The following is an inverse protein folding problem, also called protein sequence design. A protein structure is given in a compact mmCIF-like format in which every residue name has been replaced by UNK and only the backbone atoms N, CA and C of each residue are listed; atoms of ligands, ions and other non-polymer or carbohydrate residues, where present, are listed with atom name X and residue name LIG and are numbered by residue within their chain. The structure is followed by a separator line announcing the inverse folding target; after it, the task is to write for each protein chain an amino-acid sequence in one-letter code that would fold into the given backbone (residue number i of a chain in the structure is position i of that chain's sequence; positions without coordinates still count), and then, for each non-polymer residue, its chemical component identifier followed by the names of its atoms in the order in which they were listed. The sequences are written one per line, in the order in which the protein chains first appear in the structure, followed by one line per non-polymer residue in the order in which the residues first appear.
data_IF_797427428349
#
_entry.id   IF_797427428349
#
_cell.length_a   1.000
_cell.length_b   1.000
_cell.length_c   1.000
_cell.angle_alpha   90.00
_cell.angle_beta   90.00
_cell.angle_gamma   90.00
#
_symmetry.space_group_name_H-M   'P 1'
#
loop_
_entity.id
_entity.type
_entity.pdbx_description
1 polymer ?
#
# COMPACT_ATOMS: atom_id res chain seq x y z
N UNK A 1 78.84 12.41 -19.13
CA UNK A 1 77.41 13.62 -18.78
C UNK A 1 76.42 12.25 -19.16
N UNK A 2 76.14 11.39 -18.15
CA UNK A 2 74.58 10.82 -18.16
C UNK A 2 74.22 10.53 -16.84
N UNK A 3 72.84 11.61 -16.98
CA UNK A 3 72.25 12.17 -15.68
C UNK A 3 71.12 10.86 -15.38
N UNK A 4 71.43 9.98 -14.34
CA UNK A 4 70.02 9.22 -13.88
C UNK A 4 69.18 9.50 -13.69
N UNK A 5 68.09 10.02 -13.94
CA UNK A 5 66.59 10.48 -13.19
C UNK A 5 65.97 9.41 -12.52
N UNK A 6 65.98 9.49 -10.99
CA UNK A 6 65.48 8.35 -10.13
C UNK A 6 64.49 8.60 -10.12
N UNK A 7 63.18 8.75 -10.86
CA UNK A 7 61.67 8.64 -10.28
C UNK A 7 61.51 8.02 -9.11
N UNK A 8 61.44 8.65 -7.69
CA UNK A 8 61.23 8.15 -6.76
C UNK A 8 59.61 8.09 -6.93
N UNK A 9 59.16 6.76 -7.14
CA UNK A 9 57.75 6.33 -6.68
C UNK A 9 57.41 6.62 -5.41
N UNK A 10 56.33 7.29 -4.89
CA UNK A 10 56.65 7.24 -3.29
C UNK A 10 55.65 6.43 -3.24
N UNK A 11 55.94 4.74 -3.00
CA UNK A 11 54.92 3.64 -2.83
C UNK A 11 54.08 4.31 -1.20
N UNK A 12 53.38 4.74 -1.08
CA UNK A 12 51.96 4.84 -0.15
C UNK A 12 51.72 3.93 0.14
N UNK A 13 52.58 2.67 1.20
CA UNK A 13 52.54 1.79 1.13
C UNK A 13 50.86 1.70 2.31
N UNK A 14 49.78 1.61 1.90
CA UNK A 14 48.73 1.34 2.31
C UNK A 14 48.51 -0.06 3.61
N UNK A 15 48.91 -0.02 4.72
CA UNK A 15 48.10 -1.32 5.33
C UNK A 15 47.02 -1.30 5.46
N UNK A 16 46.41 -2.21 4.42
CA UNK A 16 44.78 -2.70 4.73
C UNK A 16 44.86 -3.51 5.56
N UNK A 17 43.82 -3.06 6.04
CA UNK A 17 43.06 -4.18 8.05
C UNK A 17 41.72 -4.66 7.62
N UNK A 18 41.79 -6.07 7.95
CA UNK A 18 40.62 -6.13 7.86
C UNK A 18 40.25 -6.05 8.86
N UNK A 19 38.99 -5.15 9.71
CA UNK A 19 38.88 -4.43 10.73
C UNK A 19 38.34 -5.70 11.81
N UNK A 20 38.54 -5.69 12.60
CA UNK A 20 38.02 -6.58 13.57
C UNK A 20 37.79 -5.76 14.96
N UNK A 21 37.39 -6.18 16.04
CA UNK A 21 37.39 -5.32 17.41
C UNK A 21 38.46 -5.75 17.76
N UNK A 22 39.62 -6.11 17.35
CA UNK A 22 40.86 -6.66 18.15
C UNK A 22 42.04 -5.61 17.02
N UNK A 23 41.53 -4.94 16.32
CA UNK A 23 42.51 -4.03 15.94
C UNK A 23 42.05 -3.18 15.11
N UNK A 24 40.75 -2.79 15.64
CA UNK A 24 39.92 -1.17 15.69
C UNK A 24 40.88 -0.50 15.85
N UNK A 25 41.23 -0.44 16.89
CA UNK A 25 42.14 0.82 17.80
C UNK A 25 43.54 1.04 17.03
N UNK A 26 43.96 0.43 16.41
CA UNK A 26 44.86 0.27 15.68
C UNK A 26 45.33 1.06 14.20
N UNK A 27 43.40 0.60 13.86
CA UNK A 27 43.08 1.26 12.28
C UNK A 27 42.51 2.63 13.09
N UNK A 28 42.09 2.73 13.64
CA UNK A 28 41.25 4.43 13.75
C UNK A 28 42.23 5.39 14.40
N UNK A 29 43.46 5.19 14.82
CA UNK A 29 44.66 6.49 15.03
C UNK A 29 44.73 6.65 13.81
N UNK A 30 45.48 6.62 13.32
CA UNK A 30 45.89 6.95 11.70
C UNK A 30 44.36 7.44 10.92
N UNK A 31 43.42 6.87 11.13
CA UNK A 31 42.26 7.26 10.36
C UNK A 31 41.77 8.59 11.05
N UNK A 32 42.21 9.12 12.22
CA UNK A 32 41.60 9.91 13.40
C UNK A 32 42.72 11.19 12.87
N UNK A 33 44.16 10.85 12.21
CA UNK A 33 44.58 12.06 12.33
C UNK A 33 44.24 12.38 10.98
N UNK A 34 44.05 11.61 9.92
CA UNK A 34 43.82 11.60 8.46
C UNK A 34 42.80 12.59 8.11
N UNK A 35 41.57 12.53 9.15
CA UNK A 35 40.64 13.09 9.06
C UNK A 35 40.50 14.55 9.92
N UNK A 36 41.28 14.56 10.68
CA UNK A 36 42.05 15.99 11.23
C UNK A 36 42.63 16.87 10.15
N UNK A 37 43.59 16.44 9.83
CA UNK A 37 44.79 17.24 8.90
C UNK A 37 43.79 17.60 7.62
N UNK A 38 42.29 16.97 7.11
CA UNK A 38 41.49 17.56 6.32
C UNK A 38 40.29 18.48 6.71
N UNK A 39 40.56 18.69 8.50
CA UNK A 39 39.63 19.36 8.79
C UNK A 39 38.47 19.19 9.30
N UNK A 40 38.17 17.45 8.82
CA UNK A 40 36.53 17.28 8.83
C UNK A 40 36.11 15.96 9.83
N UNK A 41 37.44 15.87 10.78
CA UNK A 41 37.03 15.12 12.13
C UNK A 41 36.02 14.98 12.83
N UNK A 42 35.47 16.10 13.72
CA UNK A 42 34.86 16.77 14.57
C UNK A 42 32.95 16.26 13.94
N UNK A 43 33.33 16.97 12.34
CA UNK A 43 31.76 16.58 12.21
C UNK A 43 31.40 14.93 11.69
N UNK A 44 32.71 14.45 10.89
CA UNK A 44 32.71 12.98 10.90
C UNK A 44 32.54 12.08 12.12
N UNK A 45 32.71 12.13 13.19
CA UNK A 45 32.31 12.07 14.58
C UNK A 45 31.36 12.61 15.14
N UNK A 46 30.62 13.22 14.41
CA UNK A 46 29.27 13.88 15.12
C UNK A 46 29.16 14.56 16.64
N UNK A 47 30.69 15.28 16.79
CA UNK A 47 30.99 16.05 17.94
C UNK A 47 30.49 17.79 17.17
N UNK A 48 30.40 17.84 16.08
CA UNK A 48 30.14 19.46 15.51
C UNK A 48 29.05 19.30 14.56
N UNK A 49 27.87 19.94 14.91
CA UNK A 49 26.57 19.76 13.81
C UNK A 49 26.63 20.67 13.09
N UNK A 50 25.86 21.04 11.60
CA UNK A 50 25.82 21.60 10.89
C UNK A 50 23.64 22.50 11.33
N UNK A 51 24.14 23.42 11.65
CA UNK A 51 22.97 24.04 12.40
C UNK A 51 22.28 24.83 11.69
N UNK A 52 21.36 25.90 11.54
CA UNK A 52 19.81 26.91 10.39
C UNK A 52 21.49 27.86 10.38
N UNK A 53 21.87 28.13 11.20
CA UNK A 53 22.92 29.27 11.34
C UNK A 53 24.56 28.74 9.96
N UNK A 54 24.79 27.67 10.00
CA UNK A 54 25.55 27.39 9.24
C UNK A 54 25.54 28.16 7.78
N UNK A 55 26.31 29.11 7.27
CA UNK A 55 26.47 29.21 5.72
C UNK A 55 26.06 28.53 5.01
N UNK A 56 25.39 29.18 3.74
CA UNK A 56 25.59 27.73 2.58
C UNK A 56 27.28 27.34 1.62
N UNK A 57 27.96 28.57 2.01
CA UNK A 57 29.68 28.25 1.53
C UNK A 57 30.18 27.50 2.28
N UNK A 58 29.75 27.00 3.80
CA UNK A 58 30.23 26.39 5.08
C UNK A 58 29.77 24.91 4.55
N UNK A 59 28.49 25.07 4.05
CA UNK A 59 27.81 23.26 3.99
C UNK A 59 28.50 22.63 2.43
N UNK A 60 28.61 23.87 1.62
CA UNK A 60 28.95 23.38 0.36
C UNK A 60 30.55 22.76 0.30
N UNK A 61 31.56 23.49 1.50
CA UNK A 61 32.55 22.94 1.51
C UNK A 61 32.48 21.37 2.59
N UNK A 62 31.81 21.58 3.47
CA UNK A 62 31.70 20.51 4.32
C UNK A 62 31.10 19.38 3.57
N UNK A 63 30.21 19.44 2.50
CA UNK A 63 30.08 18.23 1.20
C UNK A 63 30.92 18.22 0.94
N UNK A 64 31.73 18.89 0.22
CA UNK A 64 33.38 18.10 -0.81
C UNK A 64 34.21 17.53 0.42
N UNK A 65 34.49 18.41 1.55
CA UNK A 65 35.33 17.48 2.29
C UNK A 65 35.01 15.92 3.04
N UNK A 66 33.41 15.71 3.20
CA UNK A 66 32.55 14.57 3.45
C UNK A 66 33.23 13.85 2.22
N UNK A 67 33.28 14.25 0.86
CA UNK A 67 33.41 13.17 -0.29
C UNK A 67 34.80 12.97 0.00
N UNK A 68 35.77 13.53 0.54
CA UNK A 68 37.14 13.09 0.60
C UNK A 68 37.51 12.62 1.80
N UNK A 69 36.52 12.51 2.88
CA UNK A 69 36.80 11.96 3.92
C UNK A 69 36.21 10.14 3.81
N UNK A 70 35.22 10.04 2.67
CA UNK A 70 34.80 8.88 2.80
C UNK A 70 35.63 7.39 1.74
N UNK A 71 36.20 8.36 0.87
CA UNK A 71 37.44 8.25 -0.22
C UNK A 71 38.49 7.97 0.50
N UNK A 72 38.94 8.51 1.76
CA UNK A 72 40.22 8.11 2.43
C UNK A 72 39.66 7.12 3.14
N UNK A 73 38.68 6.84 3.82
CA UNK A 73 38.23 5.61 4.49
C UNK A 73 38.09 4.52 3.86
N UNK A 74 37.44 4.57 2.70
CA UNK A 74 37.59 3.79 1.55
C UNK A 74 38.78 2.89 1.68
N UNK A 75 39.92 4.06 0.94
CA UNK A 75 41.09 3.37 0.45
C UNK A 75 41.98 2.54 1.37
N UNK A 76 41.57 2.93 2.86
CA UNK A 76 42.31 2.39 3.93
C UNK A 76 41.66 1.60 4.51
N UNK A 77 40.51 1.17 4.29
CA UNK A 77 39.57 -0.37 4.00
C UNK A 77 40.40 -1.53 3.38
N UNK A 78 40.46 -2.94 4.01
CA UNK A 78 40.77 -4.05 2.75
C UNK A 78 39.64 -4.46 2.13
N UNK A 79 40.15 -5.50 0.91
CA UNK A 79 39.05 -6.12 0.33
C UNK A 79 38.21 -6.95 0.90
N UNK A 80 38.24 -7.64 2.00
CA UNK A 80 37.43 -8.15 3.28
C UNK A 80 36.34 -7.24 3.88
N UNK A 81 36.60 -6.10 4.39
CA UNK A 81 35.98 -5.32 4.78
C UNK A 81 34.89 -4.81 3.66
N UNK A 82 35.20 -4.16 2.47
CA UNK A 82 34.74 -4.31 1.52
C UNK A 82 33.75 -5.11 0.70
N UNK A 83 34.13 -6.27 0.70
CA UNK A 83 32.76 -7.16 0.31
C UNK A 83 32.10 -7.37 1.79
N UNK A 84 32.49 -7.46 3.11
CA UNK A 84 31.43 -7.03 4.08
C UNK A 84 30.30 -6.26 3.66
N UNK A 85 30.77 -4.79 3.23
CA UNK A 85 30.11 -3.48 3.09
C UNK A 85 29.23 -4.00 2.12
N UNK A 86 29.60 -4.13 0.72
CA UNK A 86 28.64 -5.17 -0.11
C UNK A 86 27.97 -5.92 -0.04
N UNK A 87 28.15 -6.77 1.03
CA UNK A 87 27.32 -7.96 1.22
C UNK A 87 25.75 -7.25 1.71
N UNK A 88 26.29 -6.24 3.18
CA UNK A 88 25.24 -5.72 3.92
C UNK A 88 24.51 -5.13 3.09
N UNK A 89 25.07 -4.25 1.71
CA UNK A 89 24.52 -3.27 0.99
C UNK A 89 23.52 -4.50 0.16
N UNK A 90 23.86 -5.58 -0.37
CA UNK A 90 23.00 -6.31 -0.98
C UNK A 90 22.14 -7.20 -0.71
N UNK A 91 22.22 -7.43 0.78
CA UNK A 91 20.89 -7.81 2.13
C UNK A 91 19.83 -6.52 2.15
N UNK A 92 20.39 -5.30 2.28
CA UNK A 92 19.66 -4.20 2.34
C UNK A 92 18.76 -4.13 1.02
N UNK A 93 19.16 -3.95 0.19
CA UNK A 93 18.44 -3.93 -1.28
C UNK A 93 17.48 -4.91 -1.52
N UNK A 94 17.88 -5.88 -1.37
CA UNK A 94 17.06 -8.17 -1.61
C UNK A 94 16.11 -7.52 -0.46
N UNK A 95 16.00 -6.58 0.74
CA UNK A 95 15.24 -7.32 1.68
C UNK A 95 13.62 -6.00 1.29
N UNK A 96 14.64 -4.69 0.72
CA UNK A 96 13.96 -3.68 0.27
C UNK A 96 12.55 -4.25 -1.00
N UNK A 97 13.50 -4.68 -2.19
CA UNK A 97 12.88 -5.45 -2.97
C UNK A 97 11.63 -6.20 -2.47
N UNK A 98 12.09 -7.17 -1.50
CA UNK A 98 11.04 -8.35 -1.08
C UNK A 98 9.99 -7.51 -0.33
N UNK A 99 10.04 -6.26 0.61
CA UNK A 99 9.28 -5.82 1.19
C UNK A 99 8.02 -4.56 -0.07
N UNK A 100 8.84 -4.27 -0.76
CA UNK A 100 8.60 -3.18 -2.07
C UNK A 100 7.36 -3.73 -3.18
N UNK A 101 7.96 -5.19 -3.24
CA UNK A 101 7.25 -5.76 -4.49
C UNK A 101 6.24 -6.88 -4.08
N UNK A 102 5.75 -7.42 -2.83
CA UNK A 102 5.19 -7.73 -2.88
C UNK A 102 3.10 -8.02 -3.26
N UNK A 103 3.26 -8.80 -3.80
CA UNK A 103 1.92 -8.83 -4.35
C UNK A 103 1.09 -9.43 -3.70
N UNK A 104 -0.41 -8.97 -3.58
CA UNK A 104 -1.36 -10.10 -3.05
C UNK A 104 -2.33 -10.65 -3.95
N UNK A 105 -1.82 -12.44 -3.62
CA UNK A 105 -2.80 -13.17 -3.90
C UNK A 105 -4.29 -13.80 -2.81
N UNK A 106 -3.67 -13.64 -1.65
CA UNK A 106 -5.08 -13.84 -1.03
C UNK A 106 -4.27 -13.81 0.57
N UNK A 107 -5.46 -13.11 1.71
CA UNK A 107 -5.17 -12.28 2.53
C UNK A 107 -3.94 -13.20 3.76
N UNK A 108 -4.45 -14.72 3.94
CA UNK A 108 -3.61 -15.54 4.49
C UNK A 108 -1.88 -15.68 4.11
N UNK A 109 -1.74 -15.55 2.86
CA UNK A 109 -0.68 -15.84 2.06
C UNK A 109 0.05 -14.58 2.29
N UNK A 110 -0.57 -13.22 1.98
CA UNK A 110 -0.21 -12.12 2.03
C UNK A 110 0.47 -11.31 3.51
N UNK A 111 -0.33 -11.67 4.30
CA UNK A 111 -0.17 -11.67 5.77
C UNK A 111 1.35 -12.59 6.23
N UNK A 112 1.46 -13.32 5.71
CA UNK A 112 2.22 -14.88 6.24
C UNK A 112 3.89 -13.73 5.35
N UNK A 113 3.86 -13.34 4.06
CA UNK A 113 4.57 -12.94 3.45
C UNK A 113 5.19 -11.94 3.64
N UNK A 114 4.49 -10.60 4.35
CA UNK A 114 4.88 -9.46 4.43
C UNK A 114 4.87 -9.63 6.22
N UNK A 115 5.07 -10.27 6.91
CA UNK A 115 5.61 -10.31 8.20
C UNK A 115 7.09 -10.82 8.08
N UNK A 116 6.95 -11.66 6.84
CA UNK A 116 8.26 -12.37 6.77
C UNK A 116 9.52 -11.28 5.87
N UNK A 117 8.74 -10.48 5.37
CA UNK A 117 9.54 -9.36 4.66
C UNK A 117 9.90 -8.33 5.45
N UNK A 118 8.60 -8.25 6.64
CA UNK A 118 9.71 -6.99 7.82
C UNK A 118 10.67 -7.89 8.37
N UNK A 119 10.33 -9.18 8.77
CA UNK A 119 11.54 -9.64 9.50
C UNK A 119 13.12 -9.67 8.53
N UNK A 120 13.11 -9.75 7.39
CA UNK A 120 14.25 -9.32 6.58
C UNK A 120 14.43 -7.80 6.80
N UNK A 121 13.97 -7.02 6.60
CA UNK A 121 14.07 -5.54 6.89
C UNK A 121 14.78 -5.65 8.00
N UNK A 122 14.55 -5.75 9.17
CA UNK A 122 15.11 -6.37 10.33
C UNK A 122 16.25 -6.57 10.67
N UNK A 123 16.40 -8.11 10.24
CA UNK A 123 17.65 -8.75 10.06
C UNK A 123 19.05 -7.58 9.31
N UNK A 124 18.21 -7.28 7.97
CA UNK A 124 19.18 -6.27 7.06
C UNK A 124 19.71 -4.98 7.58
N UNK A 125 19.14 -4.45 8.93
CA UNK A 125 19.23 -3.38 9.96
C UNK A 125 18.55 -1.83 9.32
N UNK A 126 17.67 -2.57 8.88
CA UNK A 126 16.32 -1.17 8.14
C UNK A 126 15.27 -1.19 8.96
N UNK A 127 15.77 -0.15 10.01
CA UNK A 127 14.24 0.36 10.60
C UNK A 127 13.10 1.81 9.61
N UNK A 128 12.39 1.07 8.49
CA UNK A 128 11.17 1.83 9.00
C UNK A 128 10.71 2.19 10.10
N UNK A 129 9.62 2.88 9.84
CA UNK A 129 8.65 3.39 11.18
C UNK A 129 7.18 2.46 10.79
N UNK A 130 7.00 2.36 11.82
CA UNK A 130 5.48 1.67 11.69
C UNK A 130 4.50 1.88 10.65
N UNK A 131 4.18 3.67 10.42
CA UNK A 131 3.43 4.36 9.86
C UNK A 131 3.98 3.83 8.71
N UNK A 132 5.09 4.16 8.09
CA UNK A 132 5.31 3.85 6.75
C UNK A 132 5.31 2.31 6.17
N UNK A 133 5.19 0.82 7.42
CA UNK A 133 5.45 -0.46 6.79
C UNK A 133 4.19 0.04 6.51
N UNK A 134 2.94 0.31 7.47
CA UNK A 134 1.71 0.18 7.41
C UNK A 134 1.11 1.01 6.23
N UNK A 135 1.59 2.22 5.91
CA UNK A 135 1.34 2.71 4.37
C UNK A 135 1.62 2.25 3.29
N UNK A 136 2.87 1.15 3.42
CA UNK A 136 3.30 0.52 2.28
C UNK A 136 2.51 -0.85 1.89
N UNK A 137 2.11 -1.43 2.73
CA UNK A 137 1.35 -2.42 3.20
C UNK A 137 -0.35 -2.04 2.70
N UNK A 138 -0.91 -1.41 3.27
CA UNK A 138 -2.08 -0.73 2.63
C UNK A 138 -2.20 -0.63 1.50
N UNK A 139 -1.37 0.01 0.57
CA UNK A 139 -0.94 0.14 -1.20
C UNK A 139 -0.73 -1.02 -1.77
N UNK A 140 -0.43 -2.51 -1.33
CA UNK A 140 -0.63 -3.34 -1.52
C UNK A 140 -2.07 -4.38 -1.49
N UNK A 141 -2.89 -4.02 -0.91
CA UNK A 141 -4.08 -4.54 -0.81
C UNK A 141 -5.08 -4.23 -2.05
N UNK A 142 -5.87 -4.45 -2.99
CA UNK A 142 -6.76 -4.65 -3.79
C UNK A 142 -8.21 -3.74 -3.29
N UNK A 143 -8.13 -2.75 -3.88
CA UNK A 143 -9.31 -1.16 -3.46
C UNK A 143 -10.65 -1.96 -3.37
N UNK A 144 -10.73 -2.82 -4.11
CA UNK A 144 -12.25 -3.24 -4.43
C UNK A 144 -12.92 -3.83 -2.90
N UNK A 145 -11.97 -4.93 -2.25
CA UNK A 145 -11.93 -5.23 -1.31
C UNK A 145 -11.79 -4.85 0.08
N UNK A 146 -10.73 -4.01 -0.11
CA UNK A 146 -10.27 -3.62 1.17
C UNK A 146 -10.41 -2.11 1.44
N UNK A 147 -11.16 -1.29 0.69
CA UNK A 147 -11.56 -0.16 0.80
C UNK A 147 -11.46 0.60 2.41
N UNK A 148 -12.62 -0.25 2.74
CA UNK A 148 -13.22 0.34 4.15
C UNK A 148 -11.92 0.26 4.90
N UNK A 149 -11.51 -1.15 5.12
CA UNK A 149 -10.45 -1.27 5.97
C UNK A 149 -8.92 -0.04 5.97
N UNK A 150 -8.56 -0.18 4.61
CA UNK A 150 -7.94 0.92 4.59
C UNK A 150 -8.14 2.23 4.36
N UNK A 151 -9.78 2.64 4.71
CA UNK A 151 -9.91 4.00 5.18
C UNK A 151 -9.88 4.17 7.21
N UNK A 152 -10.32 2.99 7.35
CA UNK A 152 -10.17 2.59 8.90
C UNK A 152 -8.86 2.77 9.66
N UNK A 153 -8.13 1.99 9.18
CA UNK A 153 -6.57 2.36 9.48
C UNK A 153 -5.81 3.38 8.87
N UNK A 154 -6.47 4.17 7.98
CA UNK A 154 -5.43 5.48 7.51
C UNK A 154 -6.25 6.26 8.51
N UNK A 155 -7.44 6.51 9.16
CA UNK A 155 -7.61 7.70 10.08
C UNK A 155 -6.79 7.43 11.34
N UNK A 156 -6.25 6.19 11.56
CA UNK A 156 -5.92 6.07 13.26
C UNK A 156 -4.42 5.28 12.47
N UNK A 157 -3.53 6.48 11.89
CA UNK A 157 -1.85 5.17 12.20
C UNK A 157 -1.54 5.70 12.91
N UNK A 158 -1.76 6.82 13.76
CA UNK A 158 -0.52 7.33 14.75
C UNK A 158 -0.23 6.43 16.17
N UNK A 159 -1.22 5.37 16.33
CA UNK A 159 -1.09 4.69 17.66
C UNK A 159 -0.99 2.97 17.56
N UNK A 160 -0.88 2.93 16.69
CA UNK A 160 -0.56 1.16 16.12
C UNK A 160 0.29 0.33 15.30
N UNK A 161 0.67 -0.44 16.14
CA UNK A 161 2.01 -1.34 15.66
C UNK A 161 1.69 -1.90 14.21
N UNK A 162 2.59 -2.10 13.36
CA UNK A 162 2.60 -2.87 12.17
C UNK A 162 1.86 -4.25 12.35
N UNK A 163 2.36 -4.88 13.31
CA UNK A 163 1.88 -6.44 13.76
C UNK A 163 0.24 -6.10 14.34
N UNK A 164 -0.22 -5.48 14.70
CA UNK A 164 -1.66 -4.77 15.35
C UNK A 164 -2.67 -4.87 13.88
N UNK A 165 -2.00 -3.94 12.99
CA UNK A 165 -3.27 -3.90 12.40
C UNK A 165 -2.55 -5.24 10.90
N UNK A 166 -1.59 -5.86 11.00
CA UNK A 166 -1.81 -6.90 10.13
C UNK A 166 -2.93 -8.59 10.98
N UNK A 167 -2.77 -8.27 11.82
CA UNK A 167 -3.48 -8.83 12.59
C UNK A 167 -5.43 -8.55 12.45
N UNK A 168 -5.48 -6.87 12.42
CA UNK A 168 -6.74 -6.87 12.61
C UNK A 168 -6.96 -7.05 10.61
N UNK A 169 -6.07 -7.27 9.87
CA UNK A 169 -6.19 -7.61 8.48
C UNK A 169 -6.69 -8.95 8.22
N UNK A 170 -6.45 -9.63 9.66
CA UNK A 170 -6.86 -11.28 9.48
C UNK A 170 -7.82 -11.87 9.76
N UNK A 171 -8.29 -10.79 10.81
CA UNK A 171 -9.27 -10.65 11.23
C UNK A 171 -11.09 -10.28 10.63
N UNK A 172 -10.30 -9.14 9.83
CA UNK A 172 -11.19 -8.63 8.47
C UNK A 172 -11.59 -9.65 7.44
N UNK A 173 -10.75 -10.12 6.96
CA UNK A 173 -10.79 -11.07 6.09
C UNK A 173 -12.26 -12.43 6.59
N UNK A 174 -11.70 -12.73 8.09
CA UNK A 174 -12.52 -13.91 8.79
C UNK A 174 -14.34 -13.26 8.53
N UNK A 175 -14.52 -11.92 9.04
CA UNK A 175 -15.26 -11.13 9.49
C UNK A 175 -16.32 -10.58 7.96
N UNK A 176 -15.15 -10.73 6.40
CA UNK A 176 -16.28 -10.02 5.04
C UNK A 176 -16.42 -11.20 4.22
N UNK A 177 -15.72 -12.53 4.69
CA UNK A 177 -15.51 -13.38 3.61
C UNK A 177 -15.02 -13.05 2.36
N UNK A 178 -13.89 -12.27 2.43
CA UNK A 178 -12.72 -12.12 1.88
C UNK A 178 -12.07 -13.42 0.94
N UNK A 179 -12.80 -14.36 0.59
CA UNK A 179 -12.42 -15.46 -0.21
C UNK A 179 -12.31 -15.36 -1.63
N UNK A 180 -11.68 -15.65 -2.46
CA UNK A 180 -11.09 -15.74 -3.54
C UNK A 180 -12.39 -17.04 -4.61
N UNK A 181 -13.71 -16.50 -4.47
CA UNK A 181 -14.16 -17.03 -5.09
C UNK A 181 -13.82 -17.00 -6.79
N UNK A 182 -13.48 -17.68 -7.42
CA UNK A 182 -12.82 -17.65 -9.63
C UNK A 182 -13.72 -17.13 -9.92
N UNK A 183 -14.18 -15.87 -10.23
CA UNK A 183 -14.53 -15.32 -11.34
C UNK A 183 -16.03 -15.86 -11.91
N UNK A 184 -16.60 -15.83 -11.47
CA UNK A 184 -17.99 -15.39 -11.96
C UNK A 184 -18.60 -13.80 -11.20
N UNK A 185 -18.90 -12.90 -12.42
CA UNK A 185 -19.26 -11.57 -12.27
C UNK A 185 -20.79 -11.91 -11.30
N UNK A 186 -20.86 -11.32 -10.30
CA UNK A 186 -22.19 -11.30 -9.83
C UNK A 186 -22.19 -9.25 -8.87
N UNK A 187 -22.97 -8.62 -9.65
CA UNK A 187 -23.11 -7.60 -9.78
C UNK A 187 -23.80 -7.37 -8.70
N UNK A 188 -24.02 -6.41 -7.65
CA UNK A 188 -25.16 -5.61 -6.30
C UNK A 188 -24.85 -6.24 -5.07
N UNK A 189 -24.39 -5.56 -4.20
CA UNK A 189 -24.83 -4.38 -3.31
C UNK A 189 -23.44 -3.63 -2.70
N UNK A 190 -23.81 -1.94 -3.39
CA UNK A 190 -23.33 -1.04 -2.59
C UNK A 190 -24.27 -0.40 -1.21
N UNK A 191 -23.50 -0.79 -0.01
CA UNK A 191 -24.47 -0.15 1.28
C UNK A 191 -24.36 1.30 1.37
N UNK A 192 -25.49 1.99 0.95
CA UNK A 192 -25.68 3.70 1.16
C UNK A 192 -25.26 3.88 2.37
N UNK A 193 -24.37 4.72 2.33
CA UNK A 193 -23.88 5.87 4.05
C UNK A 193 -25.23 6.27 4.33
N UNK A 194 -25.16 6.36 5.47
CA UNK A 194 -26.51 7.37 6.16
C UNK A 194 -25.90 8.78 5.73
N UNK A 195 -26.18 9.71 5.55
CA UNK A 195 -25.78 11.36 5.77
C UNK A 195 -27.08 11.82 6.58
N UNK A 196 -26.20 12.30 7.99
CA UNK A 196 -27.16 13.30 8.89
C UNK A 196 -27.46 14.36 7.86
N UNK A 197 -28.67 14.99 8.58
CA UNK A 197 -29.49 16.54 7.62
C UNK A 197 -29.18 17.26 8.58
N UNK A 198 -28.10 18.54 8.88
CA UNK A 198 -28.02 19.58 9.48
C UNK A 198 -29.30 20.67 9.00
N UNK A 199 -30.08 20.97 10.54
CA UNK A 199 -31.12 21.68 9.96
C UNK A 199 -30.69 23.27 10.29
N UNK A 200 -30.94 24.53 9.99
CA UNK A 200 -30.24 26.27 10.24
C UNK A 200 -29.88 26.67 8.56
N UNK A 201 -30.44 27.47 7.80
CA UNK A 201 -30.76 28.62 8.14
C UNK A 201 -31.97 29.24 7.01
N UNK A 202 -32.93 29.42 7.04
CA UNK A 202 -33.99 30.35 6.21
C UNK A 202 -34.27 30.24 4.96
N UNK A 203 -34.84 30.16 3.82
CA UNK A 203 -36.59 30.46 3.40
C UNK A 203 -36.21 31.50 2.58
N UNK A 204 -37.00 32.02 1.49
CA UNK A 204 -38.20 31.35 0.98
C UNK A 204 -38.69 30.94 -0.48
N UNK A 205 -39.54 30.11 -0.79
CA UNK A 205 -40.34 30.37 -2.35
C UNK A 205 -40.09 29.53 -3.52
N UNK A 206 -40.48 28.30 -3.66
CA UNK A 206 -41.52 28.09 -4.76
C UNK A 206 -41.93 26.88 -4.75
N UNK A 207 -42.95 26.51 -5.08
CA UNK A 207 -43.98 25.00 -4.49
C UNK A 207 -43.71 24.12 -6.24
N UNK A 208 -43.32 22.86 -6.17
CA UNK A 208 -43.01 21.69 -6.88
C UNK A 208 -43.96 20.66 -6.56
N UNK A 209 -45.46 20.18 -6.80
CA UNK A 209 -46.21 19.50 -6.23
C UNK A 209 -45.38 18.31 -6.35
N UNK A 210 -45.75 17.76 -5.02
CA UNK A 210 -45.57 16.10 -4.68
C UNK A 210 -46.28 15.14 -5.47
N UNK A 211 -46.21 14.78 -6.37
CA UNK A 211 -47.02 13.86 -6.95
C UNK A 211 -46.98 12.22 -6.15
N UNK A 212 -47.92 11.84 -5.02
CA UNK A 212 -47.66 10.69 -4.84
C UNK A 212 -48.44 10.08 -5.57
N UNK A 213 -47.54 8.44 -5.86
CA UNK A 213 -48.56 7.75 -6.95
C UNK A 213 -49.26 7.26 -7.07
N UNK A 214 -50.16 7.64 -7.75
CA UNK A 214 -51.87 6.72 -7.97
C UNK A 214 -51.74 5.48 -8.03
N UNK A 215 -52.14 4.64 -7.32
CA UNK A 215 -52.80 3.80 -7.61
C UNK A 215 -53.41 2.63 -8.75
N UNK A 216 -52.76 2.18 -10.25
CA UNK A 216 -53.54 2.32 -11.61
C UNK A 216 -54.88 1.81 -11.18
N UNK A 217 -55.06 0.59 -9.85
CA UNK A 217 -56.17 -0.22 -9.84
C UNK A 217 -57.32 0.49 -9.33
N UNK A 218 -57.23 1.41 -8.17
CA UNK A 218 -58.37 2.39 -7.71
C UNK A 218 -57.92 3.77 -7.96
N UNK A 219 -57.53 4.18 -8.73
CA UNK A 219 -57.08 5.73 -8.78
C UNK A 219 -56.74 6.46 -7.76
N UNK A 220 -56.67 6.17 -6.30
CA UNK A 220 -56.66 6.69 -5.29
C UNK A 220 -55.05 6.62 -4.78
N UNK A 221 -54.65 7.45 -4.73
CA UNK A 221 -53.42 7.91 -3.47
C UNK A 221 -53.14 7.41 -2.02
N UNK A 222 -52.10 7.14 -1.80
CA UNK A 222 -51.44 6.25 -0.35
C UNK A 222 -51.50 4.99 -0.30
N UNK A 223 -51.24 4.36 -1.31
CA UNK A 223 -50.79 2.66 -0.72
C UNK A 223 -50.07 2.31 -2.45
N UNK A 224 -49.36 1.68 -2.01
CA UNK A 224 -48.81 0.84 -3.53
C UNK A 224 -50.03 0.23 -3.90
N UNK A 225 -49.45 0.05 -5.42
CA UNK A 225 -50.66 -1.06 -6.21
C UNK A 225 -50.87 -2.45 -5.83
N UNK A 226 -49.97 -2.93 -4.91
CA UNK A 226 -49.93 -4.55 -4.77
C UNK A 226 -50.75 -4.27 -3.33
N UNK A 227 -51.16 -3.36 -2.54
CA UNK A 227 -51.52 -3.68 -1.25
C UNK A 227 -53.05 -3.18 -1.13
N UNK A 228 -53.67 -2.63 -2.42
CA UNK A 228 -55.23 -2.39 -2.99
C UNK A 228 -55.76 -3.58 -2.85
N UNK A 229 -55.88 -4.63 -2.74
CA UNK A 229 -56.56 -5.49 -2.98
C UNK A 229 -56.73 -6.04 -1.60
N UNK A 230 -56.47 -5.91 -0.38
CA UNK A 230 -56.71 -5.95 0.80
C UNK A 230 -57.95 -5.95 1.91
N UNK A 231 -58.24 -4.69 0.74
CA UNK A 231 -59.92 -4.15 1.49
C UNK A 231 -61.11 -4.59 0.52
N UNK A 232 -60.86 -5.19 -0.19
CA UNK A 232 -62.08 -5.30 -1.53
C UNK A 232 -61.08 -6.99 -2.28
N UNK A 233 -61.43 -8.09 -1.72
CA UNK A 233 -60.87 -9.13 -2.63
C UNK A 233 -61.88 -9.67 -3.41
N UNK A 234 -63.14 -9.50 -3.43
CA UNK A 234 -63.74 -10.14 -4.42
C UNK A 234 -63.81 -9.34 -5.74
N UNK A 235 -62.58 -8.71 -5.91
CA UNK A 235 -62.94 -7.48 -7.32
C UNK A 235 -61.25 -8.22 -7.78
N UNK A 236 -60.87 -8.81 -6.84
CA UNK A 236 -59.11 -9.10 -7.03
C UNK A 236 -59.38 -10.36 -8.47
N UNK A 237 -58.69 -10.04 -9.68
CA UNK A 237 -58.59 -11.30 -11.14
C UNK A 237 -58.31 -12.17 -10.58
N UNK A 238 -59.23 -13.44 -10.95
CA UNK A 238 -59.05 -14.72 -10.75
C UNK A 238 -58.31 -15.70 -12.21
N UNK A 239 -56.77 -14.98 -11.91
CA UNK A 239 -56.10 -15.83 -13.08
C UNK A 239 -54.64 -15.54 -12.55
N UNK A 240 -53.88 -16.34 -12.18
CA UNK A 240 -52.19 -16.01 -11.72
C UNK A 240 -51.52 -14.62 -12.11
N UNK A 241 -50.31 -14.28 -11.68
CA UNK A 241 -49.75 -13.64 -12.83
C UNK A 241 -48.63 -13.83 -14.15
N UNK A 242 -49.49 -14.09 -15.05
CA UNK A 242 -48.58 -14.10 -15.75
C UNK A 242 -47.05 -12.83 -16.09
N UNK A 243 -45.72 -13.12 -15.34
CA UNK A 243 -44.68 -12.44 -16.15
C UNK A 243 -44.27 -12.15 -16.87
N UNK A 244 -44.04 -10.83 -17.48
CA UNK A 244 -43.86 -10.58 -18.70
C UNK A 244 -42.60 -11.05 -19.16
N UNK A 245 -42.16 -11.83 -19.99
CA UNK A 245 -40.92 -11.86 -21.36
C UNK A 245 -41.74 -13.01 -22.42
N UNK A 246 -42.24 -12.35 -23.29
CA UNK A 246 -42.44 -13.22 -24.49
C UNK A 246 -41.58 -13.56 -26.05
N UNK A 247 -40.70 -13.19 -25.51
CA UNK A 247 -39.67 -12.93 -26.67
C UNK A 247 -38.10 -13.79 -26.14
N UNK A 248 -37.48 -14.60 -27.25
CA UNK A 248 -36.09 -15.19 -26.62
C UNK A 248 -35.76 -15.06 -28.26
N UNK A 249 -34.05 -14.89 -28.63
CA UNK A 249 -33.44 -14.78 -29.33
C UNK A 249 -32.57 -15.68 -29.60
N UNK A 250 -32.65 -16.31 -31.15
CA UNK A 250 -32.19 -17.33 -31.97
C UNK A 250 -31.21 -17.03 -31.89
N UNK A 251 -30.06 -18.03 -32.29
CA UNK A 251 -27.97 -17.26 -32.21
C UNK A 251 -27.81 -16.66 -33.77
N UNK A 252 -28.93 -16.58 -34.47
CA UNK A 252 -29.09 -15.61 -36.04
C UNK A 252 -29.53 -14.37 -36.16
N UNK A 253 -29.96 -13.85 -34.36
CA UNK A 253 -30.32 -12.45 -34.88
C UNK A 253 -31.53 -11.99 -34.72
N UNK A 254 -32.49 -12.86 -35.50
CA UNK A 254 -33.92 -12.04 -35.87
C UNK A 254 -35.12 -12.80 -34.63
N UNK A 255 -36.33 -12.11 -34.40
CA UNK A 255 -36.78 -12.00 -33.22
C UNK A 255 -38.09 -13.01 -33.91
N UNK A 256 -38.96 -14.13 -33.74
CA UNK A 256 -39.70 -14.59 -34.01
C UNK A 256 -40.75 -14.75 -32.98
N UNK A 257 -42.47 -15.07 -32.46
CA UNK A 257 -43.49 -14.88 -32.19
C UNK A 257 -43.30 -16.81 -31.95
N UNK A 258 -43.47 -17.17 -30.46
CA UNK A 258 -43.78 -19.00 -30.00
C UNK A 258 -44.74 -19.31 -30.32
N UNK A 259 -45.44 -19.76 -31.39
CA UNK A 259 -46.08 -20.65 -32.20
C UNK A 259 -46.19 -21.85 -31.21
N UNK A 260 -47.36 -22.72 -30.66
CA UNK A 260 -47.37 -23.73 -30.10
C UNK A 260 -47.42 -25.09 -30.62
N UNK A 261 -46.59 -25.61 -30.23
CA UNK A 261 -45.74 -26.58 -31.10
C UNK A 261 -44.55 -27.22 -30.28
N UNK A 262 -44.08 -27.92 -29.54
CA UNK A 262 -42.94 -28.61 -29.52
C UNK A 262 -42.91 -29.38 -28.01
N UNK A 263 -42.14 -30.60 -27.28
CA UNK A 263 -42.46 -30.99 -26.81
C UNK A 263 -41.84 -30.75 -25.12
N UNK A 264 -42.29 -31.46 -23.98
CA UNK A 264 -41.69 -31.49 -22.48
C UNK A 264 -40.52 -32.06 -22.49
N UNK A 265 -39.82 -31.54 -21.98
CA UNK A 265 -38.61 -32.13 -21.05
C UNK A 265 -38.30 -30.62 -20.87
N UNK A 266 -37.68 -30.93 -19.13
CA UNK A 266 -37.16 -31.85 -18.56
C UNK A 266 -37.96 -31.28 -16.85
N UNK A 267 -38.15 -31.88 -16.13
CA UNK A 267 -38.88 -31.75 -15.02
C UNK A 267 -37.94 -31.86 -13.78
N UNK A 268 -36.55 -31.05 -12.88
CA UNK A 268 -36.21 -30.98 -12.16
C UNK A 268 -34.86 -31.99 -11.99
#
# INVERSE_FOLDING_TARGET
MSKIDSVSETVTQTTRFLLTSSNYTIWILPMTAKLEDIGIQTYVTGALKTDEKTSAEELAQIEKLNVKAYSLIIQNLDSENLALIRSDLAAQSTALDLFLDLEYEDVNSFCNSIRLANQKLLLAGIMLDDQVKMMIMLRKLPREDFRSFRDIVAMGFSTESFEAIVKRLESYSFTNKIKKETKKESTINRPMTLLTRDHSTSQPNEPTPSVSPVCVHCKKTGHRPTNCWVKYPEKAPKAPPTSHYTHYIHSSGKLRPIDKHCPQEVRL
#
